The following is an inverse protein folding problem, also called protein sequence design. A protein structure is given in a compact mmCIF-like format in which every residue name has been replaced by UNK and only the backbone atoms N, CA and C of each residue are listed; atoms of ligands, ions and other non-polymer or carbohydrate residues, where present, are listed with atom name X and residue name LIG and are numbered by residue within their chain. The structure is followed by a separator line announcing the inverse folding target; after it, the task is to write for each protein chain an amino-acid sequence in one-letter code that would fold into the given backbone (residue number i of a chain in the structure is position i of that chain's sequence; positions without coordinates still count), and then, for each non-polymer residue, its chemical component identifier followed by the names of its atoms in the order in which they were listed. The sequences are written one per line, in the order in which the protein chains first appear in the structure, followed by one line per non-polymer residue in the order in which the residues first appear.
data_IF_621787606215
#
_entry.id   IF_621787606215
#
_cell.length_a   1.000
_cell.length_b   1.000
_cell.length_c   1.000
_cell.angle_alpha   90.00
_cell.angle_beta   90.00
_cell.angle_gamma   90.00
#
_symmetry.space_group_name_H-M   'P 1'
#
loop_
_entity.id
_entity.type
_entity.pdbx_description
1 polymer ?
#
# COMPACT_ATOMS: atom_id res chain seq x y z
N UNK A 5 4.91 -11.75 15.70
CA UNK A 5 5.08 -11.33 14.31
C UNK A 5 3.87 -10.52 13.82
N UNK A 6 2.70 -11.15 13.83
CA UNK A 6 1.49 -10.50 13.36
C UNK A 6 0.44 -10.39 14.46
N UNK A 7 -0.05 -9.18 14.70
CA UNK A 7 -1.15 -8.97 15.64
C UNK A 7 -2.33 -8.31 14.94
N UNK A 8 -3.45 -9.02 14.84
CA UNK A 8 -4.60 -8.49 14.12
C UNK A 8 -5.86 -8.36 14.98
N UNK A 9 -6.61 -7.29 14.74
CA UNK A 9 -7.89 -7.08 15.41
C UNK A 9 -8.95 -6.59 14.43
N UNK A 10 -10.09 -7.27 14.39
CA UNK A 10 -11.17 -6.95 13.45
C UNK A 10 -12.26 -6.13 14.12
N UNK A 11 -12.73 -5.08 13.43
CA UNK A 11 -13.71 -4.13 13.98
C UNK A 11 -13.36 -3.67 15.39
N UNK A 12 -12.27 -2.91 15.54
CA UNK A 12 -11.78 -2.50 16.85
C UNK A 12 -12.57 -1.34 17.46
N UNK A 13 -12.64 -1.29 18.78
CA UNK A 13 -13.04 -0.07 19.47
C UNK A 13 -11.80 0.82 19.48
N UNK A 14 -11.99 2.13 19.57
CA UNK A 14 -10.90 3.09 19.45
C UNK A 14 -9.72 2.81 20.39
N UNK A 15 -10.01 2.20 21.53
CA UNK A 15 -8.97 1.75 22.47
C UNK A 15 -8.00 0.79 21.79
N UNK A 16 -8.56 -0.22 21.13
CA UNK A 16 -7.75 -1.20 20.40
C UNK A 16 -6.94 -0.51 19.31
N UNK A 17 -7.59 0.36 18.54
CA UNK A 17 -6.91 1.12 17.49
C UNK A 17 -5.69 1.86 18.02
N UNK A 18 -5.92 2.80 18.92
CA UNK A 18 -4.83 3.60 19.51
C UNK A 18 -3.75 2.71 20.13
N UNK A 19 -4.16 1.61 20.74
CA UNK A 19 -3.22 0.69 21.35
C UNK A 19 -2.28 0.09 20.30
N UNK A 20 -2.86 -0.46 19.24
CA UNK A 20 -2.07 -1.09 18.18
C UNK A 20 -1.20 -0.07 17.43
N UNK A 21 -1.70 1.14 17.25
CA UNK A 21 -0.91 2.19 16.60
C UNK A 21 0.29 2.58 17.46
N UNK A 22 0.07 2.71 18.77
CA UNK A 22 1.16 2.96 19.71
C UNK A 22 2.17 1.81 19.74
N UNK A 23 1.66 0.59 19.55
CA UNK A 23 2.51 -0.60 19.53
C UNK A 23 3.38 -0.62 18.28
N UNK A 24 2.82 -0.16 17.17
CA UNK A 24 3.56 -0.06 15.92
C UNK A 24 4.62 1.02 16.03
N UNK A 25 4.26 2.13 16.66
CA UNK A 25 5.18 3.25 16.83
C UNK A 25 6.34 2.92 17.76
N UNK A 26 6.05 2.18 18.83
CA UNK A 26 7.04 1.86 19.84
C UNK A 26 8.01 0.76 19.38
N UNK A 27 7.48 -0.30 18.78
CA UNK A 27 8.27 -1.46 18.43
C UNK A 27 8.96 -1.34 17.07
N UNK A 28 8.78 -0.20 16.41
CA UNK A 28 9.22 -0.02 15.03
C UNK A 28 8.74 -1.17 14.14
N UNK A 29 7.44 -1.28 14.00
CA UNK A 29 6.83 -2.34 13.21
C UNK A 29 5.94 -1.75 12.13
N UNK A 30 5.59 -2.55 11.13
CA UNK A 30 4.71 -2.08 10.07
C UNK A 30 3.26 -2.07 10.53
N UNK A 31 2.59 -0.94 10.33
CA UNK A 31 1.20 -0.78 10.73
C UNK A 31 0.29 -0.83 9.52
N UNK A 32 -0.59 -1.82 9.46
CA UNK A 32 -1.51 -1.91 8.34
C UNK A 32 -2.97 -1.90 8.84
N UNK A 33 -3.76 -1.00 8.27
CA UNK A 33 -5.15 -0.85 8.68
C UNK A 33 -6.09 -0.72 7.48
N UNK A 34 -7.01 -1.66 7.36
CA UNK A 34 -8.01 -1.60 6.29
C UNK A 34 -9.22 -0.85 6.83
N UNK A 35 -9.60 0.26 6.21
CA UNK A 35 -10.70 1.05 6.72
C UNK A 35 -11.43 1.87 5.67
N UNK A 36 -12.72 2.12 5.89
CA UNK A 36 -13.44 3.12 5.12
C UNK A 36 -13.16 4.46 5.78
N UNK A 37 -12.54 5.36 5.03
CA UNK A 37 -11.99 6.59 5.59
C UNK A 37 -12.20 7.79 4.68
N UNK A 38 -12.00 8.98 5.23
CA UNK A 38 -12.03 10.22 4.47
C UNK A 38 -10.65 10.85 4.50
N UNK A 39 -10.16 11.28 3.33
CA UNK A 39 -8.75 11.63 3.20
C UNK A 39 -8.50 13.11 2.93
N UNK A 40 -7.85 13.78 3.88
CA UNK A 40 -7.46 15.18 3.71
C UNK A 40 -5.95 15.31 3.61
N UNK A 41 -5.48 16.08 2.63
CA UNK A 41 -4.06 16.37 2.51
C UNK A 41 -3.83 17.86 2.26
N UNK A 42 -3.16 18.54 3.20
CA UNK A 42 -3.00 19.97 3.10
C UNK A 42 -1.56 20.48 3.28
N UNK A 43 -1.35 21.72 2.85
CA UNK A 43 -0.04 22.35 2.81
C UNK A 43 -0.06 23.41 1.73
N UNK A 44 1.10 23.76 1.19
CA UNK A 44 1.13 24.64 0.02
C UNK A 44 0.60 23.86 -1.18
N UNK A 45 0.88 22.55 -1.19
CA UNK A 45 0.28 21.63 -2.14
C UNK A 45 -0.99 21.08 -1.51
N UNK A 46 -2.05 20.95 -2.30
CA UNK A 46 -3.36 20.59 -1.75
C UNK A 46 -4.04 19.42 -2.48
N UNK A 47 -4.50 18.45 -1.70
CA UNK A 47 -5.26 17.33 -2.24
C UNK A 47 -6.39 16.90 -1.30
N UNK A 48 -7.58 16.72 -1.83
CA UNK A 48 -8.73 16.31 -1.04
C UNK A 48 -9.47 15.13 -1.67
N UNK A 49 -9.72 14.10 -0.86
CA UNK A 49 -10.46 12.92 -1.33
C UNK A 49 -11.51 12.49 -0.30
N UNK A 50 -12.69 12.13 -0.79
CA UNK A 50 -13.82 11.81 0.06
C UNK A 50 -13.83 10.40 0.61
N UNK A 51 -15.00 9.97 1.08
CA UNK A 51 -15.17 8.66 1.69
C UNK A 51 -14.95 7.53 0.70
N UNK A 52 -14.54 6.37 1.22
CA UNK A 52 -14.30 5.18 0.43
C UNK A 52 -13.48 4.21 1.23
N UNK A 53 -13.37 2.98 0.75
CA UNK A 53 -12.60 1.96 1.45
C UNK A 53 -11.15 1.99 0.96
N UNK A 54 -10.21 2.11 1.90
CA UNK A 54 -8.79 2.18 1.58
C UNK A 54 -7.92 1.39 2.54
N UNK A 55 -6.71 1.06 2.08
CA UNK A 55 -5.72 0.36 2.89
C UNK A 55 -4.65 1.35 3.32
N UNK A 56 -4.34 1.38 4.61
CA UNK A 56 -3.38 2.34 5.14
C UNK A 56 -2.15 1.66 5.73
N UNK A 57 -0.98 1.96 5.14
CA UNK A 57 0.27 1.36 5.58
C UNK A 57 1.26 2.40 6.09
N UNK A 58 1.69 2.22 7.34
CA UNK A 58 2.67 3.08 7.96
C UNK A 58 3.94 2.27 8.26
N UNK A 59 5.03 2.61 7.59
CA UNK A 59 6.31 1.95 7.81
C UNK A 59 7.08 2.64 8.93
N UNK A 60 7.90 1.87 9.66
CA UNK A 60 8.70 2.38 10.79
C UNK A 60 9.67 3.50 10.40
N UNK A 61 9.96 3.63 9.11
CA UNK A 61 10.87 4.67 8.66
C UNK A 61 10.12 5.99 8.47
N UNK A 62 8.82 5.96 8.70
CA UNK A 62 8.01 7.16 8.64
C UNK A 62 7.20 7.29 7.36
N UNK A 63 7.41 6.36 6.43
CA UNK A 63 6.73 6.40 5.15
C UNK A 63 5.23 6.16 5.32
N UNK A 64 4.42 6.94 4.61
CA UNK A 64 2.96 6.80 4.73
C UNK A 64 2.41 6.42 3.36
N UNK A 65 1.56 5.40 3.33
CA UNK A 65 0.99 4.94 2.08
C UNK A 65 -0.52 4.74 2.23
N UNK A 66 -1.30 5.37 1.35
CA UNK A 66 -2.74 5.14 1.32
C UNK A 66 -3.15 4.59 -0.04
N UNK A 67 -3.63 3.36 -0.06
CA UNK A 67 -4.00 2.70 -1.31
C UNK A 67 -5.50 2.57 -1.47
N UNK A 68 -5.99 2.87 -2.67
CA UNK A 68 -7.40 2.64 -3.00
C UNK A 68 -7.57 1.26 -3.62
N UNK A 69 -8.75 1.00 -4.17
CA UNK A 69 -9.06 -0.31 -4.72
C UNK A 69 -8.51 -0.53 -6.12
N UNK A 70 -7.96 0.53 -6.73
CA UNK A 70 -7.53 0.44 -8.12
C UNK A 70 -6.20 1.13 -8.44
N UNK A 71 -5.89 1.14 -9.74
CA UNK A 71 -4.60 1.63 -10.26
C UNK A 71 -3.38 0.97 -9.63
N UNK A 72 -2.34 1.75 -9.35
CA UNK A 72 -1.07 1.21 -8.89
C UNK A 72 -0.47 2.02 -7.74
N UNK A 73 -0.09 3.25 -8.05
CA UNK A 73 0.51 4.17 -7.08
C UNK A 73 -0.44 4.47 -5.92
N UNK A 74 0.11 4.92 -4.78
CA UNK A 74 -0.75 5.30 -3.65
C UNK A 74 -1.60 6.50 -4.04
N UNK A 75 -2.81 6.60 -3.48
CA UNK A 75 -3.68 7.73 -3.79
C UNK A 75 -3.21 8.98 -3.05
N UNK A 76 -2.60 8.75 -1.88
CA UNK A 76 -1.88 9.78 -1.16
C UNK A 76 -0.76 9.11 -0.36
N UNK A 77 0.38 9.78 -0.25
CA UNK A 77 1.51 9.22 0.45
C UNK A 77 2.40 10.28 1.06
N UNK A 78 3.17 9.90 2.08
CA UNK A 78 4.15 10.80 2.67
C UNK A 78 5.52 10.14 2.59
N UNK A 79 6.54 10.95 2.29
CA UNK A 79 7.93 10.52 2.09
C UNK A 79 8.56 9.94 3.35
N UNK A 80 9.62 9.15 3.18
CA UNK A 80 10.39 8.67 4.33
C UNK A 80 10.94 9.86 5.10
N UNK A 81 11.17 9.69 6.40
CA UNK A 81 11.60 10.80 7.24
C UNK A 81 10.46 11.76 7.57
N UNK A 82 9.33 11.20 8.01
CA UNK A 82 8.20 11.99 8.47
C UNK A 82 7.68 11.48 9.81
N UNK A 83 6.60 12.09 10.29
CA UNK A 83 6.08 11.83 11.64
C UNK A 83 4.60 11.49 11.61
N UNK A 84 4.24 10.33 12.16
CA UNK A 84 2.85 9.87 12.15
C UNK A 84 2.32 9.65 13.56
N UNK A 85 1.22 10.33 13.90
CA UNK A 85 0.59 10.18 15.20
C UNK A 85 -0.93 10.12 15.09
N UNK A 86 -1.54 9.26 15.89
CA UNK A 86 -2.99 9.10 15.87
C UNK A 86 -3.64 9.89 16.98
N UNK A 87 -4.61 10.73 16.63
CA UNK A 87 -5.31 11.52 17.63
C UNK A 87 -6.82 11.30 17.58
N UNK A 88 -7.44 11.18 18.74
CA UNK A 88 -8.88 11.02 18.81
C UNK A 88 -9.59 12.35 18.56
N UNK A 89 -10.71 12.27 17.86
CA UNK A 89 -11.49 13.41 17.39
C UNK A 89 -12.92 12.91 17.27
N UNK A 90 -13.73 13.65 16.52
CA UNK A 90 -15.05 13.18 16.12
C UNK A 90 -14.94 11.73 15.68
N UNK A 91 -14.16 11.48 14.64
CA UNK A 91 -13.65 10.14 14.36
C UNK A 91 -12.13 10.17 14.48
N UNK A 92 -11.53 9.08 14.99
CA UNK A 92 -10.08 9.02 15.19
C UNK A 92 -9.31 9.28 13.89
N UNK A 93 -8.28 10.11 13.96
CA UNK A 93 -7.57 10.56 12.77
C UNK A 93 -6.08 10.26 12.81
N UNK A 94 -5.58 9.64 11.75
CA UNK A 94 -4.14 9.43 11.59
C UNK A 94 -3.53 10.66 10.94
N UNK A 95 -2.62 11.32 11.65
CA UNK A 95 -2.01 12.55 11.16
C UNK A 95 -0.52 12.36 10.89
N UNK A 96 -0.16 12.46 9.61
CA UNK A 96 1.22 12.31 9.18
C UNK A 96 1.83 13.66 8.87
N UNK A 97 2.85 14.04 9.67
CA UNK A 97 3.51 15.33 9.51
C UNK A 97 4.79 15.19 8.70
N UNK A 98 4.82 15.87 7.55
CA UNK A 98 6.03 15.99 6.74
C UNK A 98 6.61 17.37 6.99
N UNK A 99 7.92 17.43 7.24
CA UNK A 99 8.58 18.70 7.52
C UNK A 99 9.71 18.98 6.53
N UNK A 100 9.90 20.26 6.20
CA UNK A 100 10.93 20.70 5.24
C UNK A 100 10.90 19.97 3.90
N UNK A 101 9.91 20.29 3.04
CA UNK A 101 8.84 21.28 3.23
C UNK A 101 7.75 20.75 4.16
N UNK A 102 7.05 21.64 4.87
CA UNK A 102 6.07 21.18 5.84
C UNK A 102 4.66 21.08 5.25
N UNK A 103 4.19 19.85 5.11
CA UNK A 103 2.82 19.57 4.71
C UNK A 103 2.28 18.43 5.58
N UNK A 104 0.97 18.38 5.74
CA UNK A 104 0.38 17.36 6.61
C UNK A 104 -0.71 16.56 5.90
N UNK A 105 -0.76 15.26 6.23
CA UNK A 105 -1.72 14.35 5.62
C UNK A 105 -2.52 13.62 6.68
N UNK A 106 -3.82 13.90 6.77
CA UNK A 106 -4.66 13.26 7.77
C UNK A 106 -5.75 12.40 7.17
N UNK A 107 -5.91 11.20 7.73
CA UNK A 107 -7.03 10.36 7.34
C UNK A 107 -7.98 10.18 8.53
N UNK A 108 -9.21 10.62 8.33
CA UNK A 108 -10.25 10.41 9.31
C UNK A 108 -10.76 8.99 9.11
N UNK A 109 -10.65 8.18 10.15
CA UNK A 109 -11.10 6.80 10.06
C UNK A 109 -12.54 6.76 10.51
N UNK A 110 -13.43 6.54 9.55
CA UNK A 110 -14.85 6.50 9.82
C UNK A 110 -15.21 5.11 10.31
N UNK A 111 -15.00 4.10 9.47
CA UNK A 111 -15.12 2.73 9.94
C UNK A 111 -13.82 1.96 9.78
N UNK A 112 -13.35 1.37 10.88
CA UNK A 112 -12.10 0.62 10.86
C UNK A 112 -12.35 -0.88 10.84
N UNK A 113 -12.00 -1.52 9.73
CA UNK A 113 -12.30 -2.93 9.51
C UNK A 113 -11.30 -3.84 10.23
N UNK A 114 -10.01 -3.51 10.12
CA UNK A 114 -9.00 -4.27 10.84
C UNK A 114 -7.76 -3.41 11.14
N UNK A 115 -7.05 -3.77 12.19
CA UNK A 115 -5.77 -3.14 12.51
C UNK A 115 -4.74 -4.24 12.71
N UNK A 116 -3.54 -4.02 12.19
CA UNK A 116 -2.51 -5.07 12.20
C UNK A 116 -1.09 -4.56 12.48
N UNK A 117 -0.35 -5.32 13.27
CA UNK A 117 1.05 -5.03 13.55
C UNK A 117 1.94 -6.13 12.97
N UNK A 118 2.98 -5.72 12.24
CA UNK A 118 3.81 -6.63 11.47
C UNK A 118 5.28 -6.26 11.61
N UNK A 119 6.13 -7.24 11.92
CA UNK A 119 7.56 -6.99 12.08
C UNK A 119 8.26 -6.82 10.73
N UNK A 120 9.59 -6.72 10.75
CA UNK A 120 10.29 -6.13 9.61
C UNK A 120 11.77 -6.49 9.38
N UNK A 121 12.41 -5.67 8.55
CA UNK A 121 13.86 -5.59 8.36
C UNK A 121 14.68 -6.73 7.78
N UNK A 122 14.53 -6.96 6.48
CA UNK A 122 15.57 -7.63 5.70
C UNK A 122 16.57 -6.57 5.19
N UNK A 123 16.08 -5.61 4.40
CA UNK A 123 16.87 -4.45 4.00
C UNK A 123 16.10 -3.16 4.30
N UNK A 134 32.88 -25.53 -8.65
CA UNK A 134 32.09 -25.36 -7.44
C UNK A 134 30.96 -26.38 -7.37
N UNK A 135 29.99 -26.24 -8.26
CA UNK A 135 28.85 -27.15 -8.34
C UNK A 135 29.28 -28.44 -9.02
N UNK A 136 30.29 -28.32 -9.88
CA UNK A 136 30.83 -29.45 -10.63
C UNK A 136 31.25 -30.58 -9.71
N UNK A 137 31.86 -30.23 -8.57
CA UNK A 137 32.28 -31.23 -7.60
C UNK A 137 31.09 -31.92 -6.95
N UNK A 138 30.04 -31.14 -6.66
CA UNK A 138 28.79 -31.70 -6.14
C UNK A 138 28.17 -32.68 -7.13
N UNK A 139 28.42 -32.44 -8.41
CA UNK A 139 27.96 -33.36 -9.44
C UNK A 139 28.83 -34.62 -9.53
N UNK A 140 30.15 -34.44 -9.37
CA UNK A 140 31.08 -35.57 -9.36
C UNK A 140 30.76 -36.54 -8.23
N UNK A 141 30.56 -35.99 -7.03
CA UNK A 141 30.35 -36.80 -5.83
C UNK A 141 29.07 -37.65 -5.89
N UNK A 142 27.93 -37.00 -6.13
CA UNK A 142 26.65 -37.71 -6.17
C UNK A 142 25.95 -37.53 -7.52
N UNK A 143 26.46 -38.22 -8.56
CA UNK A 143 26.04 -38.03 -9.96
C UNK A 143 24.55 -38.31 -10.22
N UNK A 144 23.87 -38.97 -9.29
CA UNK A 144 22.44 -39.21 -9.43
C UNK A 144 21.65 -37.90 -9.34
N UNK A 145 22.34 -36.83 -8.95
CA UNK A 145 21.76 -35.48 -8.92
C UNK A 145 21.21 -35.05 -10.28
N UNK A 146 22.00 -35.28 -11.33
CA UNK A 146 21.60 -34.91 -12.68
C UNK A 146 20.52 -35.87 -13.18
N UNK A 147 20.91 -37.12 -13.40
CA UNK A 147 19.99 -38.16 -13.84
C UNK A 147 20.36 -39.48 -13.18
N UNK A 148 19.38 -40.39 -13.05
CA UNK A 148 19.71 -41.73 -12.55
C UNK A 148 20.64 -42.46 -13.52
N UNK A 149 21.69 -43.07 -13.00
CA UNK A 149 22.69 -43.72 -13.83
C UNK A 149 23.50 -42.73 -14.66
N UNK A 150 24.08 -41.74 -13.98
CA UNK A 150 24.90 -40.74 -14.64
C UNK A 150 26.38 -40.92 -14.30
N UNK A 151 27.24 -40.93 -15.32
CA UNK A 151 28.67 -41.06 -15.10
C UNK A 151 29.41 -39.80 -15.54
N UNK A 152 29.89 -39.01 -14.56
CA UNK A 152 30.63 -37.79 -14.86
C UNK A 152 32.05 -38.11 -15.32
N UNK A 153 32.62 -37.26 -16.18
CA UNK A 153 33.96 -37.49 -16.70
C UNK A 153 34.92 -36.34 -16.40
N UNK A 154 34.73 -35.22 -17.09
CA UNK A 154 35.65 -34.10 -17.00
C UNK A 154 35.02 -32.79 -17.44
N UNK A 165 32.62 -25.62 -18.09
CA UNK A 165 31.71 -26.67 -18.53
C UNK A 165 32.05 -28.02 -17.90
N UNK A 166 31.17 -29.00 -18.10
CA UNK A 166 31.40 -30.35 -17.57
C UNK A 166 30.99 -31.42 -18.59
N UNK A 167 31.88 -32.38 -18.81
CA UNK A 167 31.59 -33.50 -19.71
C UNK A 167 31.31 -34.78 -18.94
N UNK A 168 30.37 -35.58 -19.44
CA UNK A 168 29.93 -36.78 -18.75
C UNK A 168 29.39 -37.84 -19.68
N UNK A 169 28.90 -38.94 -19.10
CA UNK A 169 28.39 -40.04 -19.90
C UNK A 169 27.05 -40.56 -19.39
N UNK A 170 26.02 -40.50 -20.24
CA UNK A 170 24.73 -41.08 -19.94
C UNK A 170 24.79 -42.58 -20.16
N UNK A 171 24.01 -43.33 -19.38
CA UNK A 171 24.11 -44.78 -19.26
C UNK A 171 23.92 -45.53 -20.58
N UNK A 172 23.45 -44.83 -21.61
CA UNK A 172 23.37 -45.39 -22.94
C UNK A 172 24.74 -45.25 -23.59
N UNK A 173 25.70 -44.73 -22.83
CA UNK A 173 27.05 -44.52 -23.28
C UNK A 173 27.17 -43.28 -24.15
N UNK A 174 26.49 -42.21 -23.74
CA UNK A 174 26.46 -41.00 -24.57
C UNK A 174 27.13 -39.78 -23.95
N UNK A 175 27.73 -38.94 -24.81
CA UNK A 175 28.33 -37.70 -24.34
C UNK A 175 27.25 -36.79 -23.76
N UNK A 176 27.45 -36.33 -22.54
CA UNK A 176 26.51 -35.42 -21.89
C UNK A 176 27.21 -34.15 -21.45
N UNK A 177 26.80 -33.02 -22.02
CA UNK A 177 27.44 -31.74 -21.70
C UNK A 177 26.67 -31.01 -20.62
N UNK A 178 27.41 -30.44 -19.66
CA UNK A 178 26.80 -29.64 -18.61
C UNK A 178 27.40 -28.24 -18.60
N UNK A 179 26.54 -27.22 -18.70
CA UNK A 179 26.98 -25.85 -18.47
C UNK A 179 26.32 -25.35 -17.18
N UNK A 180 27.16 -24.96 -16.22
CA UNK A 180 26.68 -24.65 -14.88
C UNK A 180 26.55 -23.16 -14.61
N UNK A 181 25.40 -22.77 -14.08
CA UNK A 181 25.21 -21.39 -13.62
C UNK A 181 24.81 -21.39 -12.15
N UNK A 182 25.13 -20.31 -11.46
CA UNK A 182 24.90 -20.21 -10.02
C UNK A 182 23.48 -19.73 -9.71
N UNK A 183 23.17 -18.50 -10.12
CA UNK A 183 21.83 -17.94 -9.94
C UNK A 183 20.95 -18.16 -11.17
N UNK A 184 19.80 -17.48 -11.21
CA UNK A 184 18.79 -17.69 -12.24
C UNK A 184 19.36 -17.66 -13.66
N UNK A 185 18.96 -18.63 -14.48
CA UNK A 185 19.54 -18.81 -15.81
C UNK A 185 18.75 -18.10 -16.90
N UNK A 186 19.35 -17.07 -17.48
CA UNK A 186 18.79 -16.36 -18.62
C UNK A 186 19.30 -17.09 -19.86
N UNK A 187 19.12 -16.54 -21.05
CA UNK A 187 19.70 -17.22 -22.20
C UNK A 187 21.01 -16.56 -22.61
N UNK A 188 22.09 -17.18 -22.16
CA UNK A 188 23.44 -16.94 -22.61
C UNK A 188 24.06 -18.31 -22.76
N UNK A 189 24.15 -18.99 -21.63
CA UNK A 189 24.68 -20.35 -21.53
C UNK A 189 23.80 -21.37 -22.25
N UNK A 190 22.63 -20.95 -22.71
CA UNK A 190 21.79 -21.78 -23.56
C UNK A 190 22.34 -21.76 -24.98
N UNK A 191 22.81 -20.59 -25.41
CA UNK A 191 23.49 -20.44 -26.69
C UNK A 191 24.84 -21.17 -26.62
N UNK A 192 25.53 -20.98 -25.50
CA UNK A 192 26.79 -21.69 -25.25
C UNK A 192 26.57 -23.19 -25.30
N UNK A 193 25.53 -23.67 -24.63
CA UNK A 193 25.19 -25.09 -24.60
C UNK A 193 24.86 -25.60 -26.00
N UNK A 194 24.17 -24.76 -26.78
CA UNK A 194 23.84 -25.09 -28.16
C UNK A 194 25.10 -25.31 -28.99
N UNK A 195 26.03 -24.37 -28.91
CA UNK A 195 27.28 -24.47 -29.66
C UNK A 195 28.17 -25.62 -29.20
N UNK A 196 28.21 -25.84 -27.88
CA UNK A 196 29.00 -26.92 -27.29
C UNK A 196 28.48 -28.27 -27.75
N UNK A 197 27.18 -28.46 -27.64
CA UNK A 197 26.56 -29.71 -28.10
C UNK A 197 26.65 -29.81 -29.62
N UNK A 198 26.84 -28.67 -30.29
CA UNK A 198 26.98 -28.65 -31.75
C UNK A 198 28.35 -29.15 -32.21
N UNK A 199 29.41 -28.72 -31.53
CA UNK A 199 30.75 -29.21 -31.87
C UNK A 199 30.97 -30.63 -31.36
N UNK A 200 30.38 -30.92 -30.20
CA UNK A 200 30.35 -32.30 -29.71
C UNK A 200 29.56 -33.16 -30.68
N UNK A 201 28.65 -32.53 -31.41
CA UNK A 201 27.94 -33.18 -32.50
C UNK A 201 28.80 -33.27 -33.76
N UNK A 202 29.76 -32.36 -33.89
CA UNK A 202 30.71 -32.42 -35.00
C UNK A 202 31.58 -33.65 -34.85
N UNK A 203 32.03 -33.91 -33.63
CA UNK A 203 32.83 -35.11 -33.36
C UNK A 203 31.97 -36.37 -33.22
N UNK A 204 31.20 -36.42 -32.13
CA UNK A 204 30.52 -37.65 -31.73
C UNK A 204 29.05 -37.75 -32.16
N UNK A 205 28.55 -36.71 -32.83
CA UNK A 205 27.27 -36.78 -33.52
C UNK A 205 25.98 -36.79 -32.70
N UNK A 206 25.05 -37.63 -33.14
CA UNK A 206 23.70 -37.67 -32.58
C UNK A 206 23.65 -38.27 -31.18
N UNK A 207 22.56 -37.99 -30.47
CA UNK A 207 22.31 -38.48 -29.11
C UNK A 207 23.23 -37.86 -28.05
N UNK A 208 24.23 -37.10 -28.50
CA UNK A 208 25.00 -36.26 -27.60
C UNK A 208 24.08 -35.16 -27.09
N UNK A 209 24.11 -34.90 -25.80
CA UNK A 209 23.17 -33.95 -25.21
C UNK A 209 23.81 -32.92 -24.29
N UNK A 210 23.37 -31.66 -24.43
CA UNK A 210 23.74 -30.62 -23.49
C UNK A 210 22.67 -30.52 -22.41
N UNK A 211 23.05 -30.03 -21.23
CA UNK A 211 22.12 -29.89 -20.12
C UNK A 211 22.36 -28.58 -19.36
N UNK A 212 21.28 -27.88 -19.03
CA UNK A 212 21.38 -26.64 -18.28
C UNK A 212 21.14 -26.89 -16.80
N UNK A 213 22.17 -26.68 -15.98
CA UNK A 213 22.03 -26.84 -14.54
C UNK A 213 22.05 -25.49 -13.81
N UNK A 214 21.02 -25.28 -12.98
CA UNK A 214 20.78 -24.01 -12.30
C UNK A 214 19.57 -24.15 -11.38
N UNK A 215 19.48 -23.33 -10.32
CA UNK A 215 18.33 -23.38 -9.42
C UNK A 215 17.05 -22.93 -10.11
N UNK A 216 17.16 -21.96 -11.02
CA UNK A 216 16.01 -21.49 -11.78
C UNK A 216 16.42 -20.97 -13.15
N UNK A 217 15.53 -21.15 -14.13
CA UNK A 217 15.72 -20.55 -15.46
C UNK A 217 14.76 -19.38 -15.69
N UNK A 218 14.82 -18.81 -16.90
CA UNK A 218 13.87 -17.77 -17.31
C UNK A 218 13.03 -18.34 -18.44
N UNK A 219 11.84 -17.76 -18.62
CA UNK A 219 10.92 -18.21 -19.67
C UNK A 219 11.60 -18.29 -21.03
N UNK A 220 12.37 -17.26 -21.37
CA UNK A 220 13.12 -17.24 -22.61
C UNK A 220 14.15 -18.34 -22.67
N UNK A 221 14.93 -18.46 -21.60
CA UNK A 221 15.93 -19.51 -21.49
C UNK A 221 15.28 -20.88 -21.58
N UNK A 222 14.14 -21.03 -20.90
CA UNK A 222 13.38 -22.27 -20.94
C UNK A 222 12.95 -22.64 -22.36
N UNK A 223 12.38 -21.68 -23.07
CA UNK A 223 11.88 -21.92 -24.42
C UNK A 223 12.99 -22.23 -25.42
N UNK A 224 14.06 -21.42 -25.40
CA UNK A 224 15.19 -21.66 -26.29
C UNK A 224 15.80 -23.03 -25.97
N UNK A 225 15.79 -23.38 -24.69
CA UNK A 225 16.29 -24.66 -24.23
C UNK A 225 15.46 -25.80 -24.80
N UNK A 226 14.14 -25.61 -24.84
CA UNK A 226 13.23 -26.68 -25.27
C UNK A 226 13.21 -26.86 -26.79
N UNK A 227 13.18 -25.73 -27.53
CA UNK A 227 13.12 -25.79 -28.99
C UNK A 227 14.37 -26.42 -29.59
N UNK A 228 15.54 -25.93 -29.18
CA UNK A 228 16.81 -26.41 -29.75
C UNK A 228 17.18 -27.81 -29.27
N UNK A 229 16.41 -28.36 -28.33
CA UNK A 229 16.54 -29.75 -27.96
C UNK A 229 17.26 -30.03 -26.66
N UNK A 230 17.80 -28.99 -26.04
CA UNK A 230 18.59 -29.15 -24.83
C UNK A 230 17.70 -29.49 -23.63
N UNK A 231 18.31 -29.66 -22.45
CA UNK A 231 17.55 -30.06 -21.27
C UNK A 231 17.89 -29.23 -20.02
N UNK A 232 17.29 -29.59 -18.89
CA UNK A 232 17.44 -28.81 -17.67
C UNK A 232 17.36 -29.67 -16.41
N UNK A 233 18.07 -29.25 -15.37
CA UNK A 233 18.01 -29.91 -14.06
C UNK A 233 18.16 -28.91 -12.93
N UNK A 234 17.54 -29.21 -11.79
CA UNK A 234 17.54 -28.29 -10.66
C UNK A 234 18.67 -28.58 -9.66
N UNK A 235 19.60 -27.63 -9.55
CA UNK A 235 20.72 -27.75 -8.61
C UNK A 235 21.04 -26.38 -8.00
N UNK A 236 21.18 -26.34 -6.67
CA UNK A 236 21.51 -25.11 -5.96
C UNK A 236 22.70 -25.31 -5.01
N UNK A 237 23.59 -24.31 -4.93
CA UNK A 237 24.76 -24.36 -4.03
C UNK A 237 24.34 -24.32 -2.56
N UNK B 4 -19.96 -9.00 5.23
CA UNK B 4 -18.74 -9.65 4.75
C UNK B 4 -17.75 -8.66 4.15
N UNK B 5 -17.37 -7.65 4.92
CA UNK B 5 -16.44 -6.61 4.45
C UNK B 5 -14.98 -7.07 4.43
N UNK B 6 -14.51 -7.68 5.52
CA UNK B 6 -13.12 -8.12 5.62
C UNK B 6 -13.00 -9.53 6.20
N UNK B 7 -12.34 -10.41 5.46
CA UNK B 7 -12.00 -11.72 5.99
C UNK B 7 -10.52 -11.73 6.33
N UNK B 8 -10.15 -12.28 7.48
CA UNK B 8 -8.74 -12.33 7.87
C UNK B 8 -8.40 -13.69 8.47
N UNK B 9 -7.36 -14.33 7.94
CA UNK B 9 -6.85 -15.55 8.54
C UNK B 9 -5.37 -15.39 8.89
N UNK B 10 -5.06 -15.59 10.16
CA UNK B 10 -3.70 -15.39 10.67
C UNK B 10 -2.97 -16.72 10.70
N UNK B 11 -1.80 -16.75 10.07
CA UNK B 11 -1.02 -17.98 9.89
C UNK B 11 -1.87 -19.08 9.28
N UNK B 12 -2.29 -18.90 8.01
CA UNK B 12 -3.21 -19.83 7.35
C UNK B 12 -2.53 -21.11 6.89
N UNK B 13 -3.32 -22.14 6.61
CA UNK B 13 -2.78 -23.35 6.02
C UNK B 13 -2.77 -23.23 4.51
N UNK B 14 -2.27 -24.25 3.83
CA UNK B 14 -2.19 -24.25 2.37
C UNK B 14 -3.57 -24.17 1.73
N UNK B 15 -4.48 -25.02 2.19
CA UNK B 15 -5.84 -25.04 1.67
C UNK B 15 -6.56 -23.75 2.03
N UNK B 16 -6.25 -23.20 3.20
CA UNK B 16 -6.80 -21.93 3.63
C UNK B 16 -6.29 -20.79 2.76
N UNK B 17 -4.97 -20.72 2.59
CA UNK B 17 -4.35 -19.69 1.77
C UNK B 17 -4.93 -19.73 0.36
N UNK B 18 -4.99 -20.91 -0.24
CA UNK B 18 -5.53 -21.05 -1.59
C UNK B 18 -7.02 -20.67 -1.63
N UNK B 19 -7.75 -20.98 -0.55
CA UNK B 19 -9.15 -20.64 -0.44
C UNK B 19 -9.36 -19.13 -0.49
N UNK B 20 -8.72 -18.41 0.43
CA UNK B 20 -8.88 -16.96 0.50
C UNK B 20 -8.31 -16.24 -0.72
N UNK B 21 -7.13 -16.67 -1.17
CA UNK B 21 -6.49 -16.08 -2.35
C UNK B 21 -7.39 -16.22 -3.57
N UNK B 22 -7.77 -17.44 -3.91
CA UNK B 22 -8.65 -17.66 -5.07
C UNK B 22 -10.02 -17.00 -4.93
N UNK B 23 -10.60 -17.04 -3.73
CA UNK B 23 -11.88 -16.38 -3.49
C UNK B 23 -11.76 -14.89 -3.75
N UNK B 24 -10.66 -14.30 -3.31
CA UNK B 24 -10.41 -12.88 -3.53
C UNK B 24 -10.26 -12.57 -5.01
N UNK B 25 -9.39 -13.30 -5.69
CA UNK B 25 -9.16 -13.13 -7.12
C UNK B 25 -10.45 -13.26 -7.93
N UNK B 26 -11.33 -14.15 -7.49
CA UNK B 26 -12.57 -14.40 -8.20
C UNK B 26 -13.62 -13.34 -7.90
N UNK B 27 -13.61 -12.85 -6.66
CA UNK B 27 -14.67 -11.96 -6.16
C UNK B 27 -14.36 -10.49 -6.38
N UNK B 28 -13.23 -10.23 -7.05
CA UNK B 28 -12.72 -8.86 -7.23
C UNK B 28 -12.62 -8.12 -5.90
N UNK B 29 -11.73 -8.62 -5.04
CA UNK B 29 -11.48 -8.01 -3.74
C UNK B 29 -9.99 -7.77 -3.62
N UNK B 30 -9.58 -6.96 -2.65
CA UNK B 30 -8.17 -6.68 -2.45
C UNK B 30 -7.52 -7.76 -1.58
N UNK B 31 -6.48 -8.39 -2.10
CA UNK B 31 -5.74 -9.40 -1.35
C UNK B 31 -4.49 -8.78 -0.73
N UNK B 32 -4.29 -9.02 0.55
CA UNK B 32 -3.10 -8.52 1.22
C UNK B 32 -2.47 -9.61 2.09
N UNK B 33 -1.19 -9.87 1.85
CA UNK B 33 -0.50 -10.99 2.51
C UNK B 33 0.82 -10.55 3.16
N UNK B 34 0.92 -10.70 4.48
CA UNK B 34 2.17 -10.43 5.17
C UNK B 34 2.95 -11.73 5.24
N UNK B 35 4.14 -11.76 4.62
CA UNK B 35 4.86 -13.02 4.52
C UNK B 35 6.38 -12.92 4.50
N UNK B 36 7.02 -13.93 5.04
CA UNK B 36 8.43 -14.16 4.78
C UNK B 36 8.45 -14.83 3.44
N UNK B 37 9.10 -14.20 2.46
CA UNK B 37 9.06 -14.69 1.09
C UNK B 37 10.37 -14.46 0.35
N UNK B 38 10.41 -14.94 -0.88
CA UNK B 38 11.57 -14.77 -1.76
C UNK B 38 11.08 -14.26 -3.11
N UNK B 39 11.74 -13.23 -3.63
CA UNK B 39 11.22 -12.52 -4.81
C UNK B 39 12.11 -12.62 -6.03
N UNK B 40 11.51 -12.92 -7.18
CA UNK B 40 12.26 -12.99 -8.43
C UNK B 40 11.57 -12.22 -9.55
N UNK B 41 12.25 -11.21 -10.08
CA UNK B 41 11.72 -10.49 -11.23
C UNK B 41 12.51 -10.80 -12.48
N UNK B 42 11.85 -11.53 -13.38
CA UNK B 42 12.40 -11.87 -14.68
C UNK B 42 11.81 -10.94 -15.74
N UNK B 43 12.70 -10.28 -16.49
CA UNK B 43 12.26 -9.37 -17.53
C UNK B 43 13.39 -8.58 -18.15
N UNK B 44 13.04 -7.45 -18.77
CA UNK B 44 14.01 -6.57 -19.40
C UNK B 44 15.02 -6.06 -18.38
N UNK B 45 14.52 -5.52 -17.27
CA UNK B 45 15.39 -5.17 -16.16
C UNK B 45 15.27 -6.26 -15.13
N UNK B 46 16.33 -7.06 -15.00
CA UNK B 46 16.32 -8.21 -14.11
C UNK B 46 16.39 -7.76 -12.66
N UNK B 47 15.74 -8.52 -11.78
CA UNK B 47 15.82 -8.23 -10.35
C UNK B 47 15.74 -9.53 -9.54
N UNK B 48 16.48 -9.58 -8.44
CA UNK B 48 16.39 -10.71 -7.53
C UNK B 48 16.46 -10.26 -6.06
N UNK B 49 15.49 -10.71 -5.28
CA UNK B 49 15.46 -10.45 -3.85
C UNK B 49 15.37 -11.78 -3.10
N UNK B 50 16.15 -11.90 -2.03
CA UNK B 50 16.19 -13.13 -1.25
C UNK B 50 15.12 -13.18 -0.16
N UNK B 51 15.30 -14.11 0.78
CA UNK B 51 14.35 -14.30 1.88
C UNK B 51 14.29 -13.05 2.75
N UNK B 52 13.07 -12.62 3.08
CA UNK B 52 12.87 -11.46 3.93
C UNK B 52 11.39 -11.15 4.15
N UNK B 53 11.10 -10.39 5.19
CA UNK B 53 9.71 -10.05 5.51
C UNK B 53 9.18 -8.97 4.59
N UNK B 54 8.06 -9.28 3.93
CA UNK B 54 7.46 -8.36 2.98
C UNK B 54 5.94 -8.33 3.08
N UNK B 55 5.36 -7.23 2.59
CA UNK B 55 3.92 -7.09 2.46
C UNK B 55 3.57 -7.18 0.98
N UNK B 56 2.65 -8.08 0.64
CA UNK B 56 2.24 -8.26 -0.75
C UNK B 56 0.82 -7.73 -0.93
N UNK B 57 0.63 -6.88 -1.94
CA UNK B 57 -0.70 -6.32 -2.21
C UNK B 57 -1.14 -6.59 -3.65
N UNK B 58 -2.27 -7.29 -3.78
CA UNK B 58 -2.84 -7.60 -5.08
C UNK B 58 -4.24 -6.99 -5.22
N UNK B 59 -4.35 -6.03 -6.13
CA UNK B 59 -5.59 -5.30 -6.36
C UNK B 59 -6.45 -6.06 -7.37
N UNK B 60 -7.78 -5.82 -7.36
CA UNK B 60 -8.69 -6.49 -8.31
C UNK B 60 -8.43 -6.16 -9.77
N UNK B 61 -7.72 -5.07 -10.05
CA UNK B 61 -7.43 -4.70 -11.44
C UNK B 61 -6.13 -5.31 -11.92
N UNK B 62 -5.50 -6.12 -11.08
CA UNK B 62 -4.31 -6.85 -11.46
C UNK B 62 -3.03 -6.26 -10.90
N UNK B 63 -3.14 -5.10 -10.27
CA UNK B 63 -1.95 -4.39 -9.78
C UNK B 63 -1.22 -5.20 -8.71
N UNK B 64 0.07 -5.39 -8.92
CA UNK B 64 0.87 -6.16 -7.97
C UNK B 64 1.84 -5.22 -7.28
N UNK B 65 1.93 -5.31 -5.96
CA UNK B 65 2.81 -4.44 -5.19
C UNK B 65 3.57 -5.25 -4.14
N UNK B 66 4.89 -5.10 -4.13
CA UNK B 66 5.71 -5.72 -3.09
C UNK B 66 6.39 -4.65 -2.25
N UNK B 67 6.03 -4.59 -0.97
CA UNK B 67 6.61 -3.59 -0.08
C UNK B 67 7.53 -4.20 0.96
N UNK B 68 8.78 -3.73 0.97
CA UNK B 68 9.75 -4.18 1.94
C UNK B 68 9.60 -3.42 3.23
N UNK B 69 10.54 -3.61 4.14
CA UNK B 69 10.45 -3.05 5.47
C UNK B 69 10.63 -1.53 5.51
N UNK B 70 11.12 -0.96 4.42
CA UNK B 70 11.50 0.45 4.41
C UNK B 70 11.23 1.18 3.10
N UNK B 71 11.80 2.38 3.01
CA UNK B 71 11.62 3.30 1.89
C UNK B 71 10.17 3.68 1.62
N UNK B 72 9.79 3.78 0.35
CA UNK B 72 8.49 4.32 -0.02
C UNK B 72 7.86 3.50 -1.15
N UNK B 73 8.46 3.58 -2.33
CA UNK B 73 8.00 2.88 -3.51
C UNK B 73 8.07 1.37 -3.32
N UNK B 74 7.31 0.60 -4.12
CA UNK B 74 7.41 -0.86 -4.02
C UNK B 74 8.77 -1.32 -4.52
N UNK B 75 9.31 -2.40 -3.96
CA UNK B 75 10.58 -2.94 -4.43
C UNK B 75 10.39 -3.63 -5.77
N UNK B 76 9.17 -4.16 -5.98
CA UNK B 76 8.75 -4.65 -7.28
C UNK B 76 7.26 -4.49 -7.45
N UNK B 77 6.83 -4.18 -8.66
CA UNK B 77 5.41 -3.95 -8.93
C UNK B 77 5.01 -4.34 -10.35
N UNK B 78 3.74 -4.68 -10.54
CA UNK B 78 3.20 -4.93 -11.86
C UNK B 78 2.00 -4.05 -12.07
N UNK B 79 1.85 -3.50 -13.29
CA UNK B 79 0.83 -2.52 -13.67
C UNK B 79 -0.55 -3.15 -13.78
N UNK B 80 -1.61 -2.31 -13.77
CA UNK B 80 -2.99 -2.77 -13.94
C UNK B 80 -3.14 -3.51 -15.27
N UNK B 81 -4.12 -4.43 -15.34
CA UNK B 81 -4.32 -5.20 -16.54
C UNK B 81 -3.43 -6.42 -16.61
N UNK B 82 -2.47 -6.51 -15.70
CA UNK B 82 -1.57 -7.66 -15.67
C UNK B 82 -2.29 -8.88 -15.12
N UNK B 83 -1.60 -10.02 -15.08
CA UNK B 83 -2.25 -11.28 -14.74
C UNK B 83 -1.60 -11.96 -13.53
N UNK B 84 -2.43 -12.27 -12.53
CA UNK B 84 -1.95 -12.86 -11.29
C UNK B 84 -2.58 -14.23 -11.05
N UNK B 85 -1.77 -15.19 -10.59
CA UNK B 85 -2.27 -16.52 -10.28
C UNK B 85 -1.46 -17.17 -9.17
N UNK B 86 -2.11 -17.97 -8.35
CA UNK B 86 -1.40 -18.69 -7.30
C UNK B 86 -1.20 -20.15 -7.70
N UNK B 87 0.05 -20.51 -7.96
CA UNK B 87 0.36 -21.89 -8.33
C UNK B 87 1.13 -22.58 -7.22
N UNK B 88 0.82 -23.85 -6.99
CA UNK B 88 1.48 -24.60 -5.94
C UNK B 88 2.78 -25.24 -6.42
N UNK B 89 3.78 -25.16 -5.56
CA UNK B 89 5.11 -25.70 -5.77
C UNK B 89 5.50 -26.13 -4.38
N UNK B 90 6.78 -26.41 -4.15
CA UNK B 90 7.26 -26.79 -2.82
C UNK B 90 6.73 -25.84 -1.75
N UNK B 91 6.75 -24.55 -2.06
CA UNK B 91 6.01 -23.55 -1.29
C UNK B 91 5.13 -22.77 -2.25
N UNK B 92 3.93 -22.37 -1.80
CA UNK B 92 2.98 -21.66 -2.67
C UNK B 92 3.61 -20.45 -3.35
N UNK B 93 3.39 -20.31 -4.66
CA UNK B 93 4.01 -19.22 -5.42
C UNK B 93 2.99 -18.30 -6.11
N UNK B 94 3.15 -17.01 -5.87
CA UNK B 94 2.31 -15.96 -6.43
C UNK B 94 2.96 -15.46 -7.72
N UNK B 95 2.34 -15.74 -8.85
CA UNK B 95 2.93 -15.40 -10.14
C UNK B 95 2.17 -14.26 -10.82
N UNK B 96 2.89 -13.17 -11.08
CA UNK B 96 2.30 -12.01 -11.75
C UNK B 96 2.91 -11.81 -13.12
N UNK B 97 2.09 -11.99 -14.16
CA UNK B 97 2.57 -11.87 -15.53
C UNK B 97 2.07 -10.59 -16.20
N UNK B 98 2.98 -9.65 -16.42
CA UNK B 98 2.67 -8.42 -17.16
C UNK B 98 2.85 -8.70 -18.63
N UNK B 99 1.91 -8.24 -19.45
CA UNK B 99 2.01 -8.42 -20.89
C UNK B 99 2.12 -7.07 -21.60
N UNK B 100 2.77 -7.07 -22.76
CA UNK B 100 3.04 -5.83 -23.51
C UNK B 100 3.74 -4.76 -22.67
N UNK B 101 5.03 -4.96 -22.36
CA UNK B 101 5.90 -6.09 -22.70
C UNK B 101 5.62 -7.28 -21.80
N UNK B 102 6.06 -8.48 -22.20
CA UNK B 102 5.80 -9.65 -21.37
C UNK B 102 6.96 -9.91 -20.42
N UNK B 103 6.71 -9.70 -19.14
CA UNK B 103 7.68 -9.91 -18.08
C UNK B 103 6.98 -10.55 -16.89
N UNK B 104 7.72 -11.27 -16.07
CA UNK B 104 7.09 -12.01 -14.97
C UNK B 104 7.74 -11.80 -13.61
N UNK B 105 6.89 -11.72 -12.58
CA UNK B 105 7.33 -11.51 -11.21
C UNK B 105 6.81 -12.66 -10.34
N UNK B 106 7.72 -13.47 -9.82
CA UNK B 106 7.35 -14.58 -8.96
C UNK B 106 7.66 -14.28 -7.50
N UNK B 107 6.66 -14.43 -6.64
CA UNK B 107 6.87 -14.32 -5.21
C UNK B 107 6.63 -15.67 -4.57
N UNK B 108 7.70 -16.31 -4.13
CA UNK B 108 7.58 -17.59 -3.44
C UNK B 108 7.30 -17.30 -1.97
N UNK B 109 6.17 -17.78 -1.48
CA UNK B 109 5.81 -17.48 -0.10
C UNK B 109 6.40 -18.59 0.76
N UNK B 110 7.40 -18.23 1.55
CA UNK B 110 8.08 -19.17 2.42
C UNK B 110 7.17 -19.47 3.60
N UNK B 111 6.91 -18.43 4.40
CA UNK B 111 5.90 -18.54 5.44
C UNK B 111 4.91 -17.39 5.34
N UNK B 112 3.61 -17.73 5.41
CA UNK B 112 2.56 -16.73 5.35
C UNK B 112 2.06 -16.43 6.75
N UNK B 113 2.39 -15.24 7.25
CA UNK B 113 2.02 -14.86 8.61
C UNK B 113 0.55 -14.48 8.66
N UNK B 114 0.10 -13.74 7.67
CA UNK B 114 -1.29 -13.32 7.59
C UNK B 114 -1.78 -13.27 6.16
N UNK B 115 -2.98 -13.78 5.93
CA UNK B 115 -3.65 -13.55 4.65
C UNK B 115 -4.96 -12.81 4.91
N UNK B 116 -5.24 -11.80 4.07
CA UNK B 116 -6.40 -10.97 4.28
C UNK B 116 -7.14 -10.68 2.97
N UNK B 117 -8.46 -10.78 3.02
CA UNK B 117 -9.31 -10.42 1.90
C UNK B 117 -10.12 -9.18 2.27
N UNK B 118 -9.81 -8.07 1.61
CA UNK B 118 -10.47 -6.81 1.87
C UNK B 118 -11.31 -6.40 0.67
N UNK B 119 -12.63 -6.45 0.83
CA UNK B 119 -13.53 -6.14 -0.27
C UNK B 119 -13.88 -4.66 -0.22
N UNK B 120 -13.38 -3.91 -1.19
CA UNK B 120 -13.46 -2.44 -1.15
C UNK B 120 -14.12 -1.86 -2.38
N UNK B 121 -15.18 -1.08 -2.18
CA UNK B 121 -15.86 -0.43 -3.29
C UNK B 121 -14.99 0.70 -3.86
N UNK B 122 -15.25 1.07 -5.11
CA UNK B 122 -14.42 2.02 -5.84
C UNK B 122 -14.66 3.47 -5.41
N UNK B 123 -14.02 4.40 -6.11
CA UNK B 123 -14.24 5.84 -5.94
C UNK B 123 -14.00 6.34 -4.52
N UNK B 131 -22.26 26.85 -2.63
CA UNK B 131 -23.60 26.67 -2.09
C UNK B 131 -23.59 26.73 -0.56
N UNK B 132 -23.14 27.86 -0.03
CA UNK B 132 -23.00 28.02 1.41
C UNK B 132 -24.25 28.64 2.02
N UNK B 133 -25.20 29.00 1.17
CA UNK B 133 -26.42 29.65 1.62
C UNK B 133 -27.37 28.67 2.31
N UNK B 134 -27.44 27.46 1.79
CA UNK B 134 -28.27 26.41 2.38
C UNK B 134 -27.82 26.11 3.80
N UNK B 135 -26.52 26.25 4.04
CA UNK B 135 -25.97 26.11 5.38
C UNK B 135 -26.58 27.16 6.30
N UNK B 136 -26.58 28.41 5.84
CA UNK B 136 -27.13 29.52 6.59
C UNK B 136 -28.60 29.30 6.92
N UNK B 137 -29.39 29.05 5.88
CA UNK B 137 -30.82 28.81 6.05
C UNK B 137 -31.08 27.61 6.97
N UNK B 138 -30.17 26.64 6.95
CA UNK B 138 -30.26 25.50 7.85
C UNK B 138 -30.05 25.95 9.29
N UNK B 139 -29.07 26.84 9.49
CA UNK B 139 -28.83 27.40 10.81
C UNK B 139 -30.05 28.15 11.32
N UNK B 140 -30.69 28.91 10.43
CA UNK B 140 -31.90 29.65 10.79
C UNK B 140 -33.04 28.70 11.14
N UNK B 141 -33.16 27.61 10.38
CA UNK B 141 -34.22 26.64 10.59
C UNK B 141 -34.06 25.90 11.91
N UNK B 142 -32.82 25.56 12.25
CA UNK B 142 -32.52 24.93 13.53
C UNK B 142 -31.27 25.49 14.21
N UNK B 143 -31.42 26.57 14.97
CA UNK B 143 -30.32 27.23 15.69
C UNK B 143 -29.71 26.33 16.75
N UNK B 144 -30.41 25.27 17.13
CA UNK B 144 -29.94 24.35 18.16
C UNK B 144 -28.75 23.52 17.64
N UNK B 145 -28.46 23.66 16.34
CA UNK B 145 -27.29 23.03 15.74
C UNK B 145 -25.98 23.61 16.29
N UNK B 146 -25.88 24.94 16.27
CA UNK B 146 -24.65 25.61 16.66
C UNK B 146 -24.42 25.58 18.17
N UNK B 147 -25.26 26.27 18.91
CA UNK B 147 -25.12 26.38 20.36
C UNK B 147 -26.47 26.22 21.04
N UNK B 148 -26.48 25.82 22.32
CA UNK B 148 -27.75 25.77 23.05
C UNK B 148 -28.29 27.17 23.28
N UNK B 149 -29.58 27.36 23.04
CA UNK B 149 -30.20 28.67 23.21
C UNK B 149 -29.63 29.71 22.27
N UNK B 150 -29.15 29.27 21.11
CA UNK B 150 -28.63 30.18 20.11
C UNK B 150 -29.77 30.87 19.39
N UNK B 151 -29.71 32.20 19.32
CA UNK B 151 -30.71 32.95 18.59
C UNK B 151 -30.06 33.60 17.38
N UNK B 152 -30.33 33.07 16.19
CA UNK B 152 -29.80 33.70 14.98
C UNK B 152 -30.60 34.95 14.67
N UNK B 153 -29.94 35.98 14.16
CA UNK B 153 -30.62 37.23 13.86
C UNK B 153 -30.75 37.43 12.36
N UNK B 154 -29.62 37.54 11.68
CA UNK B 154 -29.65 37.73 10.23
C UNK B 154 -28.43 37.18 9.51
N UNK B 155 -28.54 37.01 8.20
CA UNK B 155 -27.43 36.56 7.37
C UNK B 155 -26.99 37.74 6.53
N UNK B 156 -25.72 37.76 6.15
CA UNK B 156 -25.23 38.84 5.31
C UNK B 156 -24.10 38.34 4.41
N UNK B 157 -24.03 38.86 3.19
CA UNK B 157 -23.08 38.33 2.22
C UNK B 157 -22.63 39.37 1.20
N UNK B 158 -21.46 39.12 0.62
CA UNK B 158 -20.95 39.88 -0.52
C UNK B 158 -20.82 41.39 -0.30
N UNK B 159 -19.97 41.77 0.65
CA UNK B 159 -19.51 43.15 0.75
C UNK B 159 -18.01 43.14 0.48
N UNK B 160 -17.64 43.65 -0.70
CA UNK B 160 -16.26 43.64 -1.12
C UNK B 160 -15.71 42.24 -1.40
N UNK B 161 -16.54 41.23 -1.20
CA UNK B 161 -16.08 39.84 -1.26
C UNK B 161 -17.23 38.89 -1.57
N UNK B 162 -16.97 37.60 -1.41
CA UNK B 162 -18.00 36.58 -1.49
C UNK B 162 -18.35 35.97 -0.15
N UNK B 163 -17.67 36.42 0.90
CA UNK B 163 -17.83 35.87 2.25
C UNK B 163 -19.28 35.92 2.71
N UNK B 164 -19.74 34.84 3.37
CA UNK B 164 -21.06 34.83 3.99
C UNK B 164 -20.90 34.85 5.51
N UNK B 165 -21.89 35.40 6.21
CA UNK B 165 -21.82 35.54 7.66
C UNK B 165 -23.21 35.45 8.30
N UNK B 166 -23.25 35.00 9.54
CA UNK B 166 -24.50 34.92 10.27
C UNK B 166 -24.35 35.63 11.61
N UNK B 167 -25.06 36.74 11.76
CA UNK B 167 -25.09 37.49 13.01
C UNK B 167 -26.24 37.01 13.87
N UNK B 168 -25.96 36.84 15.16
CA UNK B 168 -26.98 36.37 16.09
C UNK B 168 -26.63 36.68 17.54
N UNK B 169 -27.39 36.12 18.46
CA UNK B 169 -27.12 36.29 19.88
C UNK B 169 -27.06 34.91 20.55
N UNK B 170 -26.18 34.78 21.54
CA UNK B 170 -26.01 33.50 22.22
C UNK B 170 -26.95 33.38 23.41
N UNK B 171 -26.74 32.33 24.20
CA UNK B 171 -27.58 32.07 25.37
C UNK B 171 -27.54 33.20 26.39
N UNK B 172 -26.36 33.78 26.59
CA UNK B 172 -26.19 34.83 27.59
C UNK B 172 -26.28 36.26 27.04
N UNK B 173 -26.56 36.40 25.75
CA UNK B 173 -26.86 37.69 25.18
C UNK B 173 -25.79 38.32 24.29
N UNK B 174 -24.60 37.73 24.27
CA UNK B 174 -23.50 38.28 23.49
C UNK B 174 -23.73 38.14 21.98
N UNK B 175 -23.13 39.04 21.20
CA UNK B 175 -23.21 38.96 19.75
C UNK B 175 -22.36 37.80 19.26
N UNK B 176 -22.88 37.04 18.30
CA UNK B 176 -22.12 35.94 17.72
C UNK B 176 -22.07 36.07 16.20
N UNK B 177 -20.86 36.03 15.66
CA UNK B 177 -20.65 35.98 14.22
C UNK B 177 -20.37 34.53 13.81
N UNK B 178 -20.92 34.11 12.69
CA UNK B 178 -20.64 32.78 12.14
C UNK B 178 -20.15 32.90 10.71
N UNK B 179 -18.91 32.52 10.45
CA UNK B 179 -18.45 32.45 9.07
C UNK B 179 -18.60 31.03 8.55
N UNK B 180 -19.35 30.89 7.47
CA UNK B 180 -19.66 29.58 6.92
C UNK B 180 -18.76 29.28 5.71
N UNK B 181 -18.20 28.07 5.68
CA UNK B 181 -17.41 27.62 4.54
C UNK B 181 -17.93 26.28 4.05
N UNK B 182 -18.27 26.22 2.77
CA UNK B 182 -18.78 25.00 2.15
C UNK B 182 -17.72 23.90 2.20
N UNK B 183 -16.53 24.26 1.75
CA UNK B 183 -15.41 23.32 1.70
C UNK B 183 -14.71 23.20 3.06
N UNK B 184 -13.58 22.53 3.07
CA UNK B 184 -12.77 22.41 4.29
C UNK B 184 -12.31 23.81 4.69
N UNK B 185 -12.17 24.04 5.99
CA UNK B 185 -11.84 25.39 6.47
C UNK B 185 -10.34 25.63 6.55
N UNK B 186 -9.86 26.56 5.71
CA UNK B 186 -8.45 26.90 5.63
C UNK B 186 -8.08 27.91 6.72
N UNK B 187 -6.88 28.46 6.63
CA UNK B 187 -6.41 29.51 7.55
C UNK B 187 -7.08 30.84 7.21
N UNK B 188 -7.15 31.11 5.91
CA UNK B 188 -7.73 32.34 5.36
C UNK B 188 -9.11 32.64 5.98
N UNK B 189 -9.92 31.61 6.09
CA UNK B 189 -11.24 31.71 6.70
C UNK B 189 -11.14 32.22 8.13
N UNK B 190 -10.22 31.66 8.90
CA UNK B 190 -9.98 32.07 10.28
C UNK B 190 -9.52 33.52 10.35
N UNK B 191 -8.73 33.95 9.38
CA UNK B 191 -8.28 35.34 9.33
C UNK B 191 -9.46 36.29 9.10
N UNK B 192 -10.31 35.94 8.14
CA UNK B 192 -11.51 36.74 7.86
C UNK B 192 -12.47 36.79 9.05
N UNK B 193 -12.70 35.63 9.67
CA UNK B 193 -13.54 35.54 10.88
C UNK B 193 -12.97 36.43 11.97
N UNK B 194 -11.66 36.37 12.16
CA UNK B 194 -10.98 37.21 13.13
C UNK B 194 -11.26 38.68 12.86
N UNK B 195 -11.15 39.08 11.60
CA UNK B 195 -11.39 40.48 11.24
C UNK B 195 -12.82 40.93 11.55
N UNK B 196 -13.79 40.13 11.13
CA UNK B 196 -15.19 40.38 11.45
C UNK B 196 -15.33 40.58 12.95
N UNK B 197 -14.82 39.62 13.70
CA UNK B 197 -14.90 39.63 15.16
C UNK B 197 -14.26 40.88 15.75
N UNK B 198 -13.15 41.34 15.19
CA UNK B 198 -12.48 42.52 15.73
C UNK B 198 -13.24 43.80 15.41
N UNK B 199 -13.94 43.81 14.29
CA UNK B 199 -14.85 44.93 13.99
C UNK B 199 -16.00 44.96 14.98
N UNK B 200 -16.68 43.82 15.10
CA UNK B 200 -17.81 43.69 16.01
C UNK B 200 -17.40 44.01 17.45
N UNK B 201 -16.17 43.66 17.80
CA UNK B 201 -15.58 43.97 19.09
C UNK B 201 -15.41 45.48 19.23
N UNK B 202 -14.84 46.08 18.20
CA UNK B 202 -14.61 47.52 18.21
C UNK B 202 -15.90 48.30 18.42
N UNK B 203 -16.98 47.82 17.81
CA UNK B 203 -18.26 48.52 17.94
C UNK B 203 -19.03 48.16 19.23
N UNK B 204 -19.45 46.90 19.35
CA UNK B 204 -20.35 46.48 20.42
C UNK B 204 -19.65 46.09 21.72
N UNK B 205 -18.32 46.06 21.71
CA UNK B 205 -17.57 45.65 22.90
C UNK B 205 -17.01 44.25 22.78
N UNK B 206 -16.37 43.76 23.83
CA UNK B 206 -15.61 42.52 23.77
C UNK B 206 -16.41 41.26 24.12
N UNK B 207 -17.71 41.43 24.33
CA UNK B 207 -18.60 40.31 24.61
C UNK B 207 -18.66 39.34 23.43
N UNK B 208 -18.54 39.89 22.22
CA UNK B 208 -18.73 39.13 20.99
C UNK B 208 -17.67 38.03 20.77
N UNK B 209 -18.14 36.85 20.38
CA UNK B 209 -17.29 35.75 20.01
C UNK B 209 -17.66 35.25 18.63
N UNK B 210 -16.66 34.99 17.79
CA UNK B 210 -16.90 34.42 16.48
C UNK B 210 -16.78 32.91 16.48
N UNK B 211 -17.45 32.28 15.53
CA UNK B 211 -17.44 30.82 15.43
C UNK B 211 -17.34 30.41 13.98
N UNK B 212 -16.43 29.48 13.68
CA UNK B 212 -16.28 28.97 12.32
C UNK B 212 -17.22 27.81 12.10
N UNK B 213 -17.95 27.85 10.99
CA UNK B 213 -18.84 26.75 10.62
C UNK B 213 -18.44 26.15 9.27
N UNK B 214 -18.13 24.86 9.29
CA UNK B 214 -17.55 24.16 8.15
C UNK B 214 -17.44 22.70 8.56
N UNK B 215 -17.43 21.78 7.57
CA UNK B 215 -17.33 20.35 7.88
C UNK B 215 -16.09 20.02 8.69
N UNK B 216 -14.96 20.59 8.30
CA UNK B 216 -13.68 20.31 8.95
C UNK B 216 -12.71 21.46 8.75
N UNK B 217 -11.46 21.24 9.13
CA UNK B 217 -10.42 22.25 8.96
C UNK B 217 -9.02 21.64 8.84
N UNK B 218 -8.10 22.40 8.26
CA UNK B 218 -6.70 22.05 8.33
C UNK B 218 -6.27 22.29 9.77
N UNK B 219 -5.36 21.46 10.29
CA UNK B 219 -4.96 21.56 11.68
C UNK B 219 -4.32 22.92 11.98
N UNK B 220 -3.73 23.53 10.95
CA UNK B 220 -3.21 24.87 11.07
C UNK B 220 -4.32 25.84 11.40
N UNK B 221 -5.47 25.65 10.74
CA UNK B 221 -6.65 26.47 11.01
C UNK B 221 -7.09 26.32 12.46
N UNK B 222 -7.06 25.11 12.99
CA UNK B 222 -7.43 24.87 14.38
C UNK B 222 -6.44 25.56 15.33
N UNK B 223 -5.16 25.51 14.97
CA UNK B 223 -4.12 26.18 15.75
C UNK B 223 -4.38 27.68 15.83
N UNK B 224 -4.60 28.30 14.67
CA UNK B 224 -4.87 29.73 14.59
C UNK B 224 -6.14 30.07 15.37
N UNK B 225 -7.13 29.19 15.29
CA UNK B 225 -8.39 29.35 16.02
C UNK B 225 -8.17 29.42 17.54
N UNK B 226 -7.47 28.43 18.09
CA UNK B 226 -7.24 28.40 19.52
C UNK B 226 -6.29 29.52 19.96
N UNK B 227 -5.46 30.00 19.03
CA UNK B 227 -4.52 31.07 19.35
C UNK B 227 -5.13 32.47 19.39
N UNK B 228 -6.05 32.77 18.48
CA UNK B 228 -6.66 34.11 18.46
C UNK B 228 -7.96 34.21 19.26
N UNK B 229 -8.32 33.12 19.94
CA UNK B 229 -9.46 33.14 20.83
C UNK B 229 -10.78 32.82 20.16
N UNK B 230 -10.72 32.39 18.91
CA UNK B 230 -11.93 32.05 18.17
C UNK B 230 -12.38 30.62 18.44
N UNK B 231 -13.48 30.23 17.82
CA UNK B 231 -14.09 28.93 18.08
C UNK B 231 -14.48 28.24 16.78
N UNK B 232 -14.79 26.95 16.87
CA UNK B 232 -15.17 26.17 15.70
C UNK B 232 -16.47 25.41 15.97
N UNK B 233 -17.27 25.23 14.93
CA UNK B 233 -18.47 24.41 15.04
C UNK B 233 -18.70 23.56 13.79
N UNK B 234 -18.97 22.28 14.03
CA UNK B 234 -19.09 21.30 12.96
C UNK B 234 -20.48 21.32 12.31
N UNK B 235 -20.51 21.50 10.99
CA UNK B 235 -21.75 21.38 10.23
C UNK B 235 -21.48 20.79 8.85
N UNK B 236 -22.36 19.89 8.41
CA UNK B 236 -22.20 19.27 7.10
C UNK B 236 -23.29 19.76 6.14
N UNK B 237 -22.87 20.42 5.05
CA UNK B 237 -23.77 20.87 3.98
C UNK B 237 -24.64 19.75 3.41
N UNK B 238 -25.96 20.00 3.29
CA UNK B 238 -26.94 19.00 2.85
C UNK B 238 -26.81 18.61 1.37
N UNK B 239 -26.89 17.31 1.09
CA UNK B 239 -26.93 16.79 -0.28
C UNK B 239 -27.33 15.32 -0.28
#
# INVERSE_FOLDING_TARGET
MSKDKVTVITSPSTEELVSLVNSALLEEAMLTIFARCKVHYDGRAKSELGSGDRVIIVKPDGSFLIHQSKKREPVNWQPPGSRVRLELRENPVLVSIRRKPRETLEVELEEVYMVSVFRAEDYEELALTGSEAEMAELIFENPEVIEPGFKPLFREKAIGTGIVAVLGRDSDGNIVVLELKRRRAELHAVRQLKSYVEILREEYGDKVRGILVAPSLTSGAKRLLEKEGLEFRKLEPPKRDSKKKGRQKTLF
MSKDKVTVITSPSTEELVSLVNSALLEEAMLTIFARCKVHYDGRAKSELGSGDRVIIVKPDGSFLIHQSKKREPVNWQPPGSRVRLELRENPVLVSIRRKPRETLEVELEEVYMVSVFRAEDYEELALTGSEAEMAELIFENPEVIEPGFKPLFREKAIGTGIVAVLGRDSDGNIVVLELKRRRAELHAVRQLKSYVEILREEYGDKVRGILVAPSLTSGAKRLLEKEGLEFRKLEPPKRDSKKKGRQKTLF
#
